data_IF_686982165131
#
_entry.id   IF_686982165131
#
_cell.length_a   1.000
_cell.length_b   1.000
_cell.length_c   1.000
_cell.angle_alpha   90.00
_cell.angle_beta   90.00
_cell.angle_gamma   90.00
#
_symmetry.space_group_name_H-M   'P 1'
#
loop_
_entity.id
_entity.type
_entity.pdbx_description
1 polymer ?
#
# COMPACT_ATOMS: atom_id res chain seq x y z
N UNK A 1 4.25 25.36 -13.77
CA UNK A 1 3.91 24.80 -12.83
C UNK A 1 2.60 24.02 -12.68
N UNK A 2 1.62 24.44 -13.59
CA UNK A 2 0.72 23.69 -14.03
C UNK A 2 0.26 22.37 -14.61
N UNK A 3 1.56 21.76 -15.77
CA UNK A 3 1.84 20.56 -15.98
C UNK A 3 2.69 19.54 -14.99
N UNK A 4 3.47 19.98 -14.22
CA UNK A 4 4.00 19.39 -12.97
C UNK A 4 3.14 18.95 -11.96
N UNK A 5 1.72 20.22 -11.88
CA UNK A 5 1.43 19.49 -10.38
C UNK A 5 -0.09 18.40 -11.02
N UNK A 6 -0.37 18.31 -12.56
CA UNK A 6 -1.04 17.51 -13.39
C UNK A 6 -0.53 16.27 -13.09
N UNK A 7 0.69 15.96 -13.65
CA UNK A 7 1.34 14.26 -13.75
C UNK A 7 1.55 14.26 -11.85
N UNK A 8 1.81 14.93 -11.24
CA UNK A 8 2.19 14.31 -9.47
C UNK A 8 0.53 13.70 -9.35
N UNK A 9 -0.67 14.80 -9.46
CA UNK A 9 -1.75 14.04 -9.31
C UNK A 9 -2.24 12.76 -10.12
N UNK A 10 -1.83 12.83 -11.67
CA UNK A 10 -2.25 11.75 -12.51
C UNK A 10 -1.30 10.46 -11.55
N UNK A 11 0.07 10.41 -10.90
CA UNK A 11 0.15 9.42 -10.79
C UNK A 11 0.17 8.49 -9.33
N UNK A 12 -0.28 9.99 -8.72
CA UNK A 12 -1.20 9.83 -7.20
C UNK A 12 -2.14 8.68 -7.01
N UNK A 13 -2.84 9.00 -8.37
CA UNK A 13 -4.51 8.27 -8.80
C UNK A 13 -3.81 6.42 -8.98
N UNK A 14 -2.67 6.62 -10.53
CA UNK A 14 -2.62 5.14 -10.47
C UNK A 14 -2.57 4.42 -9.45
N UNK A 15 -1.46 5.45 -8.17
CA UNK A 15 -0.98 4.54 -6.93
C UNK A 15 -2.20 3.87 -6.55
N UNK A 16 -2.77 4.97 -6.30
CA UNK A 16 -4.41 4.89 -5.46
C UNK A 16 -5.04 3.45 -5.98
N UNK A 17 -5.35 3.83 -7.03
CA UNK A 17 -6.03 2.72 -8.11
C UNK A 17 -5.23 1.33 -8.12
N UNK A 18 -3.78 1.48 -7.79
CA UNK A 18 -3.17 -0.04 -7.86
C UNK A 18 -3.41 -0.66 -6.52
N UNK A 19 -3.72 0.38 -5.48
CA UNK A 19 -3.46 0.15 -3.98
C UNK A 19 -4.70 -0.14 -3.44
N UNK A 20 -6.12 -0.09 -4.29
CA UNK A 20 -6.89 -0.59 -3.85
C UNK A 20 -6.73 -2.22 -4.36
N UNK A 21 -6.63 -1.54 -5.58
CA UNK A 21 -6.50 -3.28 -6.63
C UNK A 21 -5.74 -4.55 -5.70
N UNK A 22 -4.61 -4.35 -5.04
CA UNK A 22 -3.69 -5.04 -4.39
C UNK A 22 -4.22 -5.37 -2.96
N UNK A 23 -5.17 -4.74 -2.21
CA UNK A 23 -6.10 -4.95 -1.16
C UNK A 23 -7.27 -5.63 -1.65
N UNK A 24 -8.31 -5.57 -2.57
CA UNK A 24 -9.21 -6.30 -3.19
C UNK A 24 -8.73 -7.42 -3.56
N UNK A 25 -7.42 -7.72 -4.39
CA UNK A 25 -6.76 -8.95 -4.39
C UNK A 25 -6.35 -9.43 -2.89
N UNK A 26 -6.20 -9.09 -1.84
CA UNK A 26 -5.85 -9.73 -0.89
C UNK A 26 -7.32 -10.17 -0.10
N UNK A 27 -8.19 -9.35 -0.21
CA UNK A 27 -9.53 -9.67 0.45
C UNK A 27 -10.38 -10.83 -0.54
N UNK A 28 -10.11 -11.08 -1.55
CA UNK A 28 -10.74 -11.97 -2.44
C UNK A 28 -9.77 -13.45 -1.65
N UNK A 29 -8.68 -13.30 -1.36
CA UNK A 29 -7.54 -14.42 -1.57
C UNK A 29 -8.05 -15.08 0.19
N UNK A 30 -7.80 -13.98 0.92
CA UNK A 30 -8.43 -14.08 2.78
C UNK A 30 -9.40 -15.01 2.41
N UNK A 31 -10.76 -14.01 1.89
CA UNK A 31 -11.99 -15.25 2.03
C UNK A 31 -12.68 -16.01 1.28
N UNK A 32 -11.69 -16.51 -0.17
CA UNK A 32 -11.28 -17.67 -0.64
C UNK A 32 -11.19 -18.53 0.49
N UNK A 33 -10.36 -18.43 0.78
CA UNK A 33 -9.04 -19.18 1.45
C UNK A 33 -9.24 -19.76 3.13
N UNK A 34 -9.62 -18.77 3.90
CA UNK A 34 -10.07 -18.98 4.94
C UNK A 34 -11.54 -18.39 5.32
N UNK A 35 -12.91 -18.86 4.79
CA UNK A 35 -14.25 -18.32 4.79
C UNK A 35 -14.70 -18.68 6.55
N UNK A 36 -14.57 -19.29 6.80
CA UNK A 36 -14.25 -19.40 8.86
C UNK A 36 -14.16 -18.38 9.63
N UNK A 37 -12.52 -17.51 9.26
CA UNK A 37 -12.04 -16.34 9.58
C UNK A 37 -12.69 -15.11 9.18
N UNK A 38 -13.26 -15.03 7.92
CA UNK A 38 -13.58 -13.46 7.07
C UNK A 38 -14.21 -12.63 8.06
N UNK A 39 -14.75 -12.78 9.16
CA UNK A 39 -15.94 -11.60 9.79
C UNK A 39 -15.01 -11.10 10.71
N UNK A 40 -14.38 -12.34 11.74
CA UNK A 40 -13.20 -11.55 12.63
C UNK A 40 -12.07 -11.21 12.41
N UNK A 41 -11.14 -12.03 11.50
CA UNK A 41 -10.50 -10.88 10.75
C UNK A 41 -10.64 -9.75 10.22
N UNK A 42 -11.77 -9.12 9.93
CA UNK A 42 -12.17 -8.18 9.60
C UNK A 42 -12.51 -6.88 10.45
N UNK A 43 -13.29 -7.09 11.26
CA UNK A 43 -13.90 -6.74 12.05
C UNK A 43 -13.33 -7.40 13.57
N UNK A 44 -12.55 -6.95 13.99
CA UNK A 44 -12.21 -8.04 15.16
C UNK A 44 -13.17 -7.27 16.15
N UNK A 45 -13.83 -7.73 17.19
CA UNK A 45 -14.45 -7.62 18.77
C UNK A 45 -13.20 -7.62 19.70
N UNK A 46 -12.36 -6.57 19.85
CA UNK A 46 -11.47 -6.62 20.85
C UNK A 46 -12.17 -6.25 22.53
N UNK A 47 -12.21 -6.97 23.03
CA UNK A 47 -12.42 -7.21 24.76
C UNK A 47 -11.33 -6.94 25.36
N UNK A 48 -10.09 -7.37 24.92
CA UNK A 48 -8.89 -7.49 25.70
C UNK A 48 -7.32 -7.31 25.10
N UNK A 49 -6.30 -7.11 25.47
CA UNK A 49 -5.53 -6.68 24.90
C UNK A 49 -4.36 -8.16 24.11
N UNK A 50 -4.63 -9.23 24.88
CA UNK A 50 -4.58 -10.26 24.10
C UNK A 50 -5.46 -10.79 22.99
N UNK A 51 -6.69 -10.68 22.52
CA UNK A 51 -7.11 -10.32 21.40
C UNK A 51 -6.43 -9.59 20.47
N UNK A 52 -5.85 -8.27 20.92
CA UNK A 52 -5.50 -7.43 19.90
C UNK A 52 -3.85 -8.21 19.33
N UNK A 53 -3.37 -9.05 20.38
CA UNK A 53 -2.05 -10.31 20.10
C UNK A 53 -2.46 -10.96 18.95
N UNK A 54 -3.70 -11.73 19.35
CA UNK A 54 -3.71 -12.99 18.72
C UNK A 54 -4.37 -13.09 17.17
N UNK A 55 -4.98 -11.39 16.95
CA UNK A 55 -5.33 -10.98 15.53
C UNK A 55 -4.03 -10.12 14.99
N UNK A 56 -2.71 -10.01 15.50
CA UNK A 56 -1.85 -9.58 15.13
C UNK A 56 -0.85 -10.72 14.33
N UNK A 57 -0.91 -11.80 14.77
CA UNK A 57 -0.50 -13.06 14.95
C UNK A 57 -0.99 -14.42 14.10
N UNK A 58 -2.57 -14.01 13.85
CA UNK A 58 -2.93 -14.57 12.28
C UNK A 58 -2.98 -13.91 11.47
N UNK A 59 -2.79 -12.50 10.92
CA UNK A 59 -2.69 -11.93 10.34
C UNK A 59 -0.84 -12.33 9.62
N UNK A 60 -0.27 -12.29 10.95
CA UNK A 60 1.13 -12.41 10.16
C UNK A 60 1.02 -13.89 9.97
N UNK A 61 0.51 -14.99 10.33
CA UNK A 61 0.68 -15.80 9.55
C UNK A 61 0.56 -16.51 7.98
N UNK A 62 -1.07 -15.55 8.22
CA UNK A 62 -1.45 -15.36 6.89
C UNK A 62 -0.38 -14.66 5.67
N UNK A 63 0.34 -13.13 6.00
CA UNK A 63 1.30 -12.84 5.54
C UNK A 63 2.32 -13.21 5.02
N UNK A 64 3.04 -14.16 6.00
CA UNK A 64 4.13 -15.13 6.00
C UNK A 64 3.85 -16.63 5.29
N UNK A 65 2.75 -16.84 4.87
CA UNK A 65 1.67 -18.10 4.39
C UNK A 65 3.11 -18.41 3.20
N UNK A 66 3.12 -19.57 3.03
CA UNK A 66 4.00 -19.96 1.79
C UNK A 66 3.13 -20.00 0.39
N UNK A 67 1.76 -19.96 0.73
CA UNK A 67 1.06 -19.74 -0.91
C UNK A 67 1.60 -19.33 -1.70
N UNK A 68 1.41 -19.98 -2.90
CA UNK A 68 2.48 -19.09 -4.25
C UNK A 68 1.14 -17.25 -4.31
N UNK A 69 -0.20 -17.41 -4.16
CA UNK A 69 -0.82 -16.43 -4.52
C UNK A 69 -0.77 -15.56 -3.29
N UNK A 70 0.01 -15.53 -2.43
CA UNK A 70 0.27 -14.82 -1.22
C UNK A 70 1.36 -14.38 -1.34
N UNK A 71 2.51 -15.48 -2.01
CA UNK A 71 3.70 -14.71 -2.13
C UNK A 71 3.70 -13.66 -3.63
N UNK A 72 2.33 -14.24 -4.55
CA UNK A 72 2.19 -12.86 -5.48
C UNK A 72 1.80 -11.42 -5.09
N UNK A 73 0.51 -11.83 -4.39
CA UNK A 73 0.16 -10.02 -3.63
C UNK A 73 1.50 -9.26 -2.94
N UNK A 74 2.11 -10.25 -1.96
CA UNK A 74 3.36 -9.63 -0.97
C UNK A 74 4.20 -9.35 -2.22
N UNK A 75 4.88 -9.57 -3.65
CA UNK A 75 5.51 -9.13 -4.34
C UNK A 75 4.56 -7.52 -4.85
N UNK A 76 3.74 -7.53 -5.48
CA UNK A 76 2.97 -7.04 -6.06
C UNK A 76 3.09 -5.80 -4.96
N UNK A 77 2.35 -6.09 -3.78
CA UNK A 77 2.46 -5.10 -2.73
C UNK A 77 3.93 -4.25 -2.61
N UNK A 78 4.88 -5.15 -2.51
CA UNK A 78 6.57 -4.52 -2.38
C UNK A 78 6.71 -3.49 -3.99
N UNK A 79 6.69 -4.04 -5.31
CA UNK A 79 6.72 -3.32 -6.09
C UNK A 79 5.88 -1.80 -6.45
N UNK A 80 4.42 -1.94 -5.94
CA UNK A 80 3.86 -0.94 -5.13
C UNK A 80 3.73 0.25 -4.76
N UNK A 81 4.88 -0.37 -3.31
CA UNK A 81 6.25 0.24 -2.23
C UNK A 81 6.80 1.10 -2.89
N UNK A 82 7.80 0.46 -3.52
CA UNK A 82 8.73 0.75 -4.32
C UNK A 82 8.77 1.95 -5.53
N UNK A 83 7.61 1.75 -6.04
CA UNK A 83 7.47 2.04 -7.09
C UNK A 83 6.43 4.21 -6.70
N UNK A 84 6.09 3.87 -5.04
CA UNK A 84 5.48 5.02 -4.73
C UNK A 84 6.92 5.35 -3.79
N UNK A 85 7.63 5.38 -3.38
CA UNK A 85 8.76 5.26 -2.74
C UNK A 85 9.86 6.17 -3.76
N UNK A 86 9.80 5.75 -4.78
CA UNK A 86 10.47 6.14 -6.13
C UNK A 86 9.95 7.21 -6.39
N UNK A 87 8.66 7.78 -6.74
CA UNK A 87 8.02 8.74 -6.83
C UNK A 87 7.85 10.13 -6.41
N UNK A 88 7.78 9.56 -4.46
CA UNK A 88 7.78 10.66 -3.56
C UNK A 88 9.14 11.28 -3.76
N UNK A 89 10.20 10.39 -3.74
CA UNK A 89 11.58 10.87 -3.88
C UNK A 89 12.15 11.77 -5.02
N UNK A 90 11.58 11.37 -6.34
CA UNK A 90 11.87 11.80 -7.60
C UNK A 90 10.97 13.80 -7.54
N UNK A 91 9.59 13.39 -7.06
CA UNK A 91 9.02 14.55 -6.84
C UNK A 91 9.67 15.75 -5.96
N UNK A 92 10.28 14.82 -4.77
CA UNK A 92 11.21 15.79 -3.56
C UNK A 92 12.47 16.23 -4.64
N UNK A 93 12.44 15.73 -5.42
CA UNK A 93 13.52 16.03 -6.30
C UNK A 93 14.07 17.36 -7.14
N UNK A 94 12.33 16.95 -7.82
CA UNK A 94 12.02 18.06 -8.76
C UNK A 94 11.53 19.70 -8.16
N UNK A 95 10.96 19.31 -7.13
CA UNK A 95 10.83 20.65 -5.78
C UNK A 95 12.14 21.15 -5.27
N UNK A 96 12.98 20.27 -5.31
CA UNK A 96 14.56 20.82 -4.76
C UNK A 96 15.01 21.70 -5.82
N UNK A 97 14.75 21.08 -7.18
CA UNK A 97 15.45 21.74 -8.44
C UNK A 97 14.85 23.06 -8.76
N UNK A 98 13.69 23.35 -8.57
CA UNK A 98 12.67 24.47 -8.79
C UNK A 98 13.02 25.57 -7.94
N UNK A 99 13.40 24.80 -6.90
CA UNK A 99 13.47 25.79 -5.40
C UNK A 99 14.85 26.41 -5.62
N UNK A 100 15.84 25.50 -6.04
CA UNK A 100 16.96 26.13 -6.31
C UNK A 100 17.54 27.35 -8.13
N UNK A 101 16.03 26.56 -8.85
CA UNK A 101 16.17 27.61 -9.55
C UNK A 101 15.57 29.27 -9.48
N UNK A 102 14.31 29.38 -8.74
CA UNK A 102 13.98 30.18 -8.32
C UNK A 102 14.72 31.64 -7.42
N UNK A 103 15.68 31.20 -7.16
CA UNK A 103 16.78 32.35 -6.68
C UNK A 103 17.17 33.49 -7.81
N UNK A 104 17.22 32.46 -8.93
CA UNK A 104 18.08 33.49 -10.11
C UNK A 104 17.22 33.79 -11.35
N UNK A 105 15.76 34.06 -10.37
CA UNK A 105 14.57 34.83 -11.54
C UNK A 105 14.44 36.07 -10.79
N UNK A 106 15.49 36.33 -10.07
CA UNK A 106 14.50 38.33 -9.44
C UNK A 106 15.96 38.95 -10.20
#
# INVERSE_FOLDING_TARGET
MKITGLVVVAVALVNLAQGALVIARLVAHVTRRYPHLRLDLWFPRWSETHDVRTWLATWRGILRSGDPTMAAIRTDGRLLIARHTQLMLSSQAWAMVVATMVPRLS
#
